data_IF_824476449065
#
_entry.id   IF_824476449065
#
_cell.length_a   1.000
_cell.length_b   1.000
_cell.length_c   1.000
_cell.angle_alpha   90.00
_cell.angle_beta   90.00
_cell.angle_gamma   90.00
#
_symmetry.space_group_name_H-M   'P 1'
#
loop_
_entity.id
_entity.type
_entity.pdbx_description
1 polymer ?
#
# COMPACT_ATOMS: atom_id res chain seq x y z
N UNK A 1 -12.32 3.92 -19.23
CA UNK A 1 -12.12 5.10 -19.40
C UNK A 1 -10.94 5.32 -18.86
N UNK A 2 -9.73 4.89 -18.49
CA UNK A 2 -8.48 4.68 -17.69
C UNK A 2 -7.63 6.30 -17.29
N UNK A 3 -8.10 6.16 -16.05
CA UNK A 3 -6.90 7.16 -15.44
C UNK A 3 -6.62 8.45 -15.83
N UNK A 4 -7.44 9.05 -16.07
CA UNK A 4 -7.50 10.55 -16.43
C UNK A 4 -6.47 11.63 -15.97
N UNK A 5 -5.46 10.66 -15.31
CA UNK A 5 -4.83 11.96 -14.24
C UNK A 5 -3.53 11.31 -15.02
N UNK A 6 -2.68 12.07 -15.80
CA UNK A 6 -0.98 12.06 -16.43
C UNK A 6 -0.37 11.55 -14.63
N UNK A 7 -0.11 10.57 -14.48
CA UNK A 7 0.98 10.68 -13.40
C UNK A 7 2.15 11.20 -13.71
N UNK A 8 2.68 12.15 -12.28
CA UNK A 8 4.23 12.73 -12.28
C UNK A 8 4.71 12.04 -11.03
N UNK A 9 5.70 11.86 -11.18
CA UNK A 9 7.18 12.38 -10.12
C UNK A 9 6.18 12.97 -9.25
N UNK A 10 5.74 12.52 -7.78
CA UNK A 10 5.21 13.55 -7.03
C UNK A 10 6.37 13.05 -5.34
N UNK A 11 6.38 14.38 -4.53
CA UNK A 11 6.98 14.55 -3.53
C UNK A 11 6.88 13.73 -2.15
N UNK A 12 7.85 13.26 -1.47
CA UNK A 12 7.51 12.60 -0.23
C UNK A 12 8.13 13.15 0.60
N UNK A 13 7.46 13.82 1.48
CA UNK A 13 8.65 14.56 2.53
C UNK A 13 8.77 13.65 3.68
N UNK A 14 9.93 13.21 3.73
CA UNK A 14 10.52 12.52 4.88
C UNK A 14 10.47 12.95 6.10
N UNK A 15 10.00 12.77 6.92
CA UNK A 15 10.30 13.47 8.42
C UNK A 15 11.05 12.30 9.30
N UNK A 16 11.99 13.33 9.74
CA UNK A 16 13.01 12.48 11.03
C UNK A 16 14.35 13.33 11.51
N UNK A 17 14.00 12.76 13.04
CA UNK A 17 15.45 13.34 13.75
C UNK A 17 16.82 12.89 13.91
N UNK A 18 16.62 11.29 13.31
CA UNK A 18 17.48 10.99 12.34
C UNK A 18 18.26 10.92 10.89
N UNK A 19 19.27 10.64 10.69
CA UNK A 19 19.71 11.14 9.40
C UNK A 19 20.50 9.61 9.50
N UNK A 20 20.66 8.88 7.63
CA UNK A 20 21.03 7.59 7.32
C UNK A 20 22.63 7.56 7.85
N UNK A 21 22.82 6.24 9.06
CA UNK A 21 24.14 6.19 9.30
C UNK A 21 24.66 4.18 9.56
N UNK A 22 25.86 4.69 9.23
CA UNK A 22 26.49 3.43 8.91
C UNK A 22 26.41 2.50 7.28
N UNK A 23 26.10 1.80 7.00
CA UNK A 23 26.30 1.05 5.61
C UNK A 23 24.49 1.63 5.13
N UNK A 24 23.43 2.37 5.85
CA UNK A 24 22.39 2.77 5.04
C UNK A 24 22.73 3.78 4.29
N UNK A 25 23.96 4.98 4.10
CA UNK A 25 23.87 6.05 3.09
C UNK A 25 24.40 4.64 1.35
N UNK A 26 25.31 4.18 2.03
CA UNK A 26 25.52 3.30 0.50
C UNK A 26 24.46 2.06 -0.11
N UNK A 27 23.56 1.75 1.10
CA UNK A 27 22.48 0.72 0.72
C UNK A 27 21.17 1.55 -0.37
N UNK A 28 21.09 2.92 0.10
CA UNK A 28 20.28 3.52 -0.14
C UNK A 28 20.57 3.89 -1.95
N UNK A 29 22.15 4.59 -1.77
CA UNK A 29 22.74 5.35 -3.08
C UNK A 29 22.52 3.95 -4.51
N UNK A 30 22.81 2.35 -3.88
CA UNK A 30 23.02 1.38 -4.63
C UNK A 30 21.65 1.03 -5.28
N UNK A 31 20.87 1.18 -4.25
CA UNK A 31 19.28 0.70 -4.48
C UNK A 31 18.43 2.03 -5.46
N UNK A 32 19.02 3.40 -5.18
CA UNK A 32 18.42 3.76 -5.96
C UNK A 32 18.94 4.57 -7.64
N UNK A 33 20.29 4.03 -7.78
CA UNK A 33 21.05 3.76 -9.17
C UNK A 33 21.10 2.74 -9.51
N UNK A 34 20.52 1.65 -9.05
CA UNK A 34 19.66 0.17 -9.84
C UNK A 34 18.28 0.30 -10.63
N UNK A 35 17.78 0.68 -9.23
CA UNK A 35 16.17 1.94 -10.09
C UNK A 35 16.34 2.35 -11.12
N UNK A 36 17.00 3.82 -11.22
CA UNK A 36 17.62 4.53 -12.30
C UNK A 36 17.62 3.76 -13.21
N UNK A 37 18.47 3.12 -13.43
CA UNK A 37 19.33 2.19 -14.76
C UNK A 37 18.58 1.07 -14.83
N UNK A 38 16.97 0.99 -14.45
CA UNK A 38 16.32 0.15 -14.90
C UNK A 38 16.28 -1.12 -14.82
N UNK A 39 17.32 -1.88 -13.89
CA UNK A 39 16.88 -3.03 -12.69
C UNK A 39 15.97 -2.89 -12.28
N UNK A 40 14.96 -4.53 -12.34
CA UNK A 40 13.68 -4.81 -12.04
C UNK A 40 13.47 -5.21 -10.72
N UNK A 41 14.55 -6.17 -10.37
CA UNK A 41 14.89 -7.00 -9.15
C UNK A 41 16.60 -6.91 -8.31
N UNK A 42 16.05 -6.26 -7.35
CA UNK A 42 17.23 -5.95 -6.52
C UNK A 42 17.02 -6.59 -5.00
N UNK A 43 17.98 -6.86 -4.17
CA UNK A 43 17.89 -8.17 -2.87
C UNK A 43 18.60 -6.27 -1.63
N UNK A 44 18.06 -6.41 -0.96
CA UNK A 44 18.29 -5.57 0.50
C UNK A 44 19.11 -6.67 1.35
N UNK A 45 20.32 -6.76 1.17
CA UNK A 45 20.63 -7.88 2.71
C UNK A 45 20.90 -7.10 3.49
N UNK A 46 19.88 -6.89 4.91
CA UNK A 46 20.36 -6.14 5.74
C UNK A 46 19.51 -7.05 7.07
N UNK A 47 20.80 -6.75 7.89
CA UNK A 47 20.75 -7.47 8.91
C UNK A 47 19.35 -6.84 10.14
N UNK A 48 19.04 -7.91 11.00
CA UNK A 48 17.92 -7.45 11.97
C UNK A 48 18.46 -6.39 12.83
N UNK A 49 17.71 -5.15 12.71
CA UNK A 49 18.10 -4.00 13.09
C UNK A 49 18.85 -3.16 12.82
N UNK A 50 19.29 -3.11 11.57
CA UNK A 50 19.88 -2.49 10.74
C UNK A 50 19.03 -1.06 10.07
N UNK A 51 17.90 -1.01 10.38
CA UNK A 51 17.17 0.11 10.07
C UNK A 51 16.49 -0.02 8.44
N UNK A 52 16.31 -1.47 8.28
CA UNK A 52 15.66 -1.61 7.11
C UNK A 52 14.41 -1.02 6.16
N UNK A 53 13.55 -0.59 7.20
CA UNK A 53 12.17 0.38 6.76
C UNK A 53 12.51 1.70 6.75
N UNK A 54 13.48 2.28 7.64
CA UNK A 54 14.32 3.54 6.88
C UNK A 54 14.83 3.70 5.87
N UNK A 55 16.04 2.69 5.48
CA UNK A 55 16.72 2.54 4.46
C UNK A 55 15.65 2.75 3.30
N UNK A 56 14.86 1.97 3.36
CA UNK A 56 13.53 1.81 2.15
C UNK A 56 12.43 3.19 1.82
N UNK A 57 12.24 3.64 2.99
CA UNK A 57 12.00 5.02 2.72
C UNK A 57 12.57 6.04 2.24
N UNK A 58 13.91 6.34 2.87
CA UNK A 58 14.77 7.27 1.93
C UNK A 58 14.46 7.03 0.46
N UNK A 59 14.84 5.73 0.20
CA UNK A 59 14.51 5.23 -1.24
C UNK A 59 13.33 5.61 -1.85
N UNK A 60 11.99 5.41 -1.22
CA UNK A 60 11.08 6.05 -1.81
C UNK A 60 10.91 7.23 -1.91
N UNK A 61 11.39 8.00 -1.11
CA UNK A 61 11.48 9.40 -1.49
C UNK A 61 12.71 10.07 -2.35
N UNK A 62 13.61 9.07 -3.00
CA UNK A 62 14.10 9.25 -4.39
C UNK A 62 13.74 9.60 -5.32
N UNK A 63 13.31 7.81 -5.06
CA UNK A 63 12.23 7.51 -6.47
C UNK A 63 11.41 8.28 -6.79
N UNK A 64 10.65 9.01 -5.93
CA UNK A 64 9.65 9.69 -6.28
C UNK A 64 7.89 8.76 -7.21
N UNK A 65 8.10 7.77 -6.74
CA UNK A 65 6.99 6.73 -7.50
C UNK A 65 6.15 6.46 -6.28
N UNK A 66 4.72 5.86 -6.90
CA UNK A 66 3.72 5.48 -5.81
C UNK A 66 4.47 4.05 -5.43
N UNK A 67 4.46 3.65 -4.06
CA UNK A 67 4.64 2.02 -3.64
C UNK A 67 4.28 1.66 -3.34
N UNK A 68 4.12 0.03 -3.32
CA UNK A 68 3.44 -1.03 -2.68
C UNK A 68 4.33 -1.52 -1.97
N UNK A 69 4.01 -1.72 -0.65
CA UNK A 69 5.17 -2.47 0.43
C UNK A 69 4.34 -3.77 1.10
N UNK A 70 4.78 -5.20 0.51
CA UNK A 70 3.74 -6.42 0.65
C UNK A 70 4.58 -7.02 1.90
N UNK A 71 3.87 -7.09 3.26
CA UNK A 71 3.85 -7.97 3.86
C UNK A 71 2.88 -9.24 4.26
N UNK A 72 4.39 -10.38 4.96
CA UNK A 72 3.87 -11.66 4.88
C UNK A 72 2.46 -12.25 5.74
N UNK A 73 2.24 -10.92 6.83
CA UNK A 73 1.31 -11.31 7.98
C UNK A 73 0.53 -9.99 8.28
N UNK A 74 -0.72 -9.27 8.65
CA UNK A 74 -0.78 -8.73 9.07
C UNK A 74 -0.17 -7.60 10.43
N UNK A 75 0.12 -8.59 11.22
CA UNK A 75 0.91 -7.90 12.03
C UNK A 75 2.38 -7.19 11.76
N UNK A 76 3.13 -7.81 10.58
CA UNK A 76 4.37 -7.41 10.17
C UNK A 76 3.68 -5.64 9.42
N UNK A 77 2.30 -5.81 8.57
CA UNK A 77 1.76 -5.31 8.05
C UNK A 77 1.25 -3.88 8.42
N UNK A 78 0.88 -4.18 10.22
CA UNK A 78 0.38 -3.01 10.45
C UNK A 78 1.89 -2.08 11.09
N UNK A 79 2.80 -2.91 11.23
CA UNK A 79 4.07 -2.50 11.84
C UNK A 79 4.66 -1.53 10.39
N UNK A 80 5.00 -1.86 9.43
CA UNK A 80 5.23 -0.98 8.64
C UNK A 80 4.50 -0.28 7.98
N UNK A 81 3.36 -0.33 8.08
CA UNK A 81 2.02 0.97 8.09
C UNK A 81 2.38 1.88 8.95
N UNK A 82 2.60 1.97 10.29
CA UNK A 82 2.87 2.77 11.66
C UNK A 82 3.97 3.24 11.26
N UNK A 83 4.96 2.36 10.97
CA UNK A 83 6.73 3.06 11.30
C UNK A 83 6.41 4.04 9.70
N UNK A 84 6.22 4.08 8.15
CA UNK A 84 5.71 4.59 7.22
C UNK A 84 4.69 5.93 7.20
N UNK A 85 3.48 5.87 8.53
CA UNK A 85 2.67 6.79 8.48
C UNK A 85 4.00 7.93 9.33
N UNK A 86 4.44 7.49 10.68
CA UNK A 86 5.65 7.90 10.94
C UNK A 86 6.38 8.79 9.71
N UNK A 87 7.29 8.21 9.36
CA UNK A 87 8.24 8.84 8.60
C UNK A 87 7.55 9.83 7.24
N UNK A 88 6.11 9.74 6.88
CA UNK A 88 5.85 10.63 5.73
C UNK A 88 4.26 10.74 6.45
N UNK A 89 4.14 11.72 7.26
CA UNK A 89 2.87 12.21 8.00
C UNK A 89 2.06 12.67 6.86
N UNK A 90 2.81 13.30 5.71
CA UNK A 90 1.93 14.36 5.21
C UNK A 90 1.47 13.62 3.69
N UNK A 91 1.92 12.60 3.07
CA UNK A 91 1.90 11.89 1.97
C UNK A 91 1.04 10.69 2.72
N UNK A 92 0.17 10.26 1.43
CA UNK A 92 -0.69 9.35 1.87
C UNK A 92 -0.26 7.58 1.86
N UNK A 93 -0.09 7.78 2.97
CA UNK A 93 0.23 6.28 3.88
C UNK A 93 -0.55 5.46 4.21
N UNK A 94 -1.34 4.46 3.41
CA UNK A 94 -2.53 3.39 3.29
C UNK A 94 -1.99 2.05 3.71
N UNK A 95 -3.46 1.85 3.99
CA UNK A 95 -3.19 0.32 4.49
C UNK A 95 -4.26 -0.79 3.59
N UNK A 96 -3.73 -1.70 3.19
CA UNK A 96 -4.60 -2.65 2.64
C UNK A 96 -4.35 -4.18 2.64
N UNK A 97 -5.20 -4.42 3.61
CA UNK A 97 -5.11 -5.88 3.88
C UNK A 97 -6.56 -6.65 3.78
N UNK A 98 -6.99 -8.31 4.42
CA UNK A 98 -8.38 -8.44 3.93
C UNK A 98 -8.88 -8.15 5.47
N UNK A 99 -10.05 -7.11 5.06
CA UNK A 99 -11.26 -6.82 5.90
C UNK A 99 -11.98 -7.71 6.71
N UNK A 100 -11.66 -9.29 6.37
CA UNK A 100 -12.32 -10.11 7.78
C UNK A 100 -11.37 -10.15 8.41
N UNK A 101 -12.11 -10.25 9.94
CA UNK A 101 -12.07 -10.61 10.80
C UNK A 101 -12.06 -11.93 11.16
N UNK A 102 -12.77 -12.82 10.54
CA UNK A 102 -12.80 -14.45 10.56
C UNK A 102 -13.68 -14.43 9.05
N UNK A 103 -13.21 -15.41 8.59
CA UNK A 103 -13.70 -16.08 6.63
C UNK A 103 -13.38 -17.92 7.07
N UNK A 104 -14.24 -17.97 7.18
CA UNK A 104 -14.74 -19.69 6.62
C UNK A 104 -15.08 -19.30 4.89
N UNK A 105 -14.15 -20.28 4.02
CA UNK A 105 -14.72 -19.92 2.94
C UNK A 105 -15.55 -21.75 2.90
N UNK A 106 -16.72 -21.24 1.58
CA UNK A 106 -17.53 -22.10 1.23
C UNK A 106 -17.04 -23.79 0.88
N UNK A 107 -17.24 -24.90 1.10
CA UNK A 107 -16.13 -25.97 0.86
C UNK A 107 -17.11 -27.19 0.91
N UNK A 108 -16.84 -28.25 0.22
CA UNK A 108 -17.78 -29.48 -0.16
C UNK A 108 -16.07 -30.43 0.43
N UNK A 109 -16.40 -31.45 1.53
CA UNK A 109 -15.39 -32.85 2.14
C UNK A 109 -16.01 -33.63 1.69
N UNK A 110 -15.26 -34.41 0.37
CA UNK A 110 -16.17 -35.29 0.29
C UNK A 110 -16.09 -37.04 0.94
N UNK A 111 -14.90 -36.99 1.72
CA UNK A 111 -14.59 -38.25 2.24
C UNK A 111 -15.97 -38.20 3.45
N UNK A 112 -16.34 -37.16 4.11
CA UNK A 112 -17.33 -37.01 4.62
C UNK A 112 -18.97 -36.54 4.54
N UNK A 113 -18.64 -36.39 3.27
CA UNK A 113 -20.07 -36.02 2.38
C UNK A 113 -20.54 -34.83 3.39
N UNK A 114 -19.79 -33.63 3.38
CA UNK A 114 -20.11 -32.63 3.89
C UNK A 114 -19.67 -31.22 3.67
N UNK A 115 -20.97 -30.63 2.98
CA UNK A 115 -20.13 -29.24 3.02
C UNK A 115 -20.68 -28.28 4.39
N UNK A 116 -19.39 -27.16 3.85
CA UNK A 116 -19.31 -26.27 4.91
C UNK A 116 -19.72 -24.71 4.51
N UNK A 117 -20.73 -24.11 4.96
CA UNK A 117 -21.22 -23.24 4.06
C UNK A 117 -20.37 -21.97 4.44
N UNK A 118 -20.25 -20.90 3.62
CA UNK A 118 -19.70 -19.43 3.81
C UNK A 118 -19.70 -18.91 5.55
N UNK A 119 -19.01 -18.64 6.23
CA UNK A 119 -19.85 -18.22 6.87
C UNK A 119 -17.93 -16.58 7.22
N UNK A 120 -18.60 -15.55 7.71
CA UNK A 120 -17.26 -14.55 7.36
C UNK A 120 -18.03 -12.97 8.45
N UNK A 121 -16.59 -12.64 9.12
CA UNK A 121 -17.47 -11.16 9.53
C UNK A 121 -15.89 -10.39 9.21
N UNK A 122 -16.89 -8.87 9.08
CA UNK A 122 -16.49 -7.79 8.22
C UNK A 122 -16.20 -7.14 9.64
N UNK A 123 -14.96 -6.53 9.41
CA UNK A 123 -13.96 -5.27 9.79
C UNK A 123 -14.03 -4.10 9.33
N UNK A 124 -15.06 -2.95 9.75
CA UNK A 124 -15.56 -1.90 9.11
C UNK A 124 -14.54 -0.57 8.68
N UNK A 125 -13.49 -0.78 10.21
CA UNK A 125 -12.39 -0.16 9.91
C UNK A 125 -11.49 -0.29 8.77
N UNK A 126 -11.10 -1.82 8.58
CA UNK A 126 -10.31 -2.14 7.57
C UNK A 126 -11.07 -1.97 6.01
N UNK A 127 -12.06 -2.16 6.01
CA UNK A 127 -12.63 -1.67 4.73
C UNK A 127 -12.58 -0.52 4.71
N UNK A 128 -13.19 0.45 5.40
CA UNK A 128 -12.75 1.85 4.85
C UNK A 128 -11.33 2.60 5.05
N UNK A 129 -10.22 1.79 4.77
CA UNK A 129 -8.99 2.00 4.72
C UNK A 129 -8.58 1.54 3.75
N UNK A 130 -9.46 0.27 3.04
CA UNK A 130 -9.52 0.02 1.47
C UNK A 130 -9.80 0.52 0.31
N UNK A 131 -10.76 1.24 1.19
CA UNK A 131 -11.10 2.32 0.32
C UNK A 131 -10.73 3.69 0.24
N UNK A 132 -9.81 3.77 1.49
CA UNK A 132 -8.81 4.90 0.92
C UNK A 132 -7.74 4.54 0.05
N UNK A 133 -7.12 3.73 0.16
CA UNK A 133 -6.05 3.23 -0.57
C UNK A 133 -6.51 3.04 -2.12
N UNK A 134 -7.08 2.68 -2.36
CA UNK A 134 -7.75 2.80 -3.66
C UNK A 134 -8.12 4.15 -4.31
N UNK A 135 -9.17 5.03 -4.02
CA UNK A 135 -9.46 6.27 -3.51
C UNK A 135 -7.55 7.36 -3.87
N UNK A 136 -6.94 6.73 -2.91
CA UNK A 136 -6.03 7.76 -3.05
C UNK A 136 -4.81 7.41 -4.23
N UNK A 137 -4.85 6.30 -4.48
CA UNK A 137 -4.15 5.82 -5.94
C UNK A 137 -5.08 6.85 -7.42
N UNK A 138 -6.33 7.03 -7.06
CA UNK A 138 -6.87 7.61 -8.06
C UNK A 138 -6.83 9.51 -8.16
N UNK A 139 -6.34 10.22 -6.70
CA UNK A 139 -6.26 11.30 -6.21
C UNK A 139 -5.38 11.87 -6.25
N UNK A 140 -3.83 11.20 -6.12
CA UNK A 140 -2.79 11.24 -5.98
C UNK A 140 -1.26 10.52 -6.14
N UNK A 141 -0.33 10.80 -6.46
CA UNK A 141 0.92 10.23 -6.89
C UNK A 141 1.70 9.84 -5.98
N UNK A 142 1.59 10.63 -4.68
CA UNK A 142 2.68 10.16 -3.37
C UNK A 142 1.92 9.09 -2.75
N UNK A 143 1.93 8.34 -2.88
CA UNK A 143 0.98 6.84 -2.34
C UNK A 143 2.06 5.57 -1.82
N UNK A 144 1.74 5.49 -0.67
CA UNK A 144 2.39 4.24 -0.51
C UNK A 144 1.62 3.21 0.12
N UNK A 145 0.93 2.15 -0.14
CA UNK A 145 0.32 1.17 0.39
C UNK A 145 1.38 -0.02 0.68
N UNK A 146 0.80 -0.45 2.32
CA UNK A 146 1.05 -1.14 2.73
C UNK A 146 -0.13 -2.36 2.88
N UNK A 147 0.62 -3.26 2.17
CA UNK A 147 -0.50 -4.41 1.55
C UNK A 147 -0.13 -6.07 2.37
N UNK A 148 -1.26 -6.73 2.32
CA UNK A 148 -0.96 -8.39 2.63
C UNK A 148 -1.20 -8.63 0.95
N UNK A 149 -0.84 -10.28 0.98
CA UNK A 149 -1.67 -10.54 -0.11
C UNK A 149 -2.92 -10.66 -0.57
N UNK A 150 -3.84 -9.62 0.27
CA UNK A 150 -4.96 -9.48 -0.63
C UNK A 150 -5.03 -8.69 -1.58
N UNK A 151 -3.97 -7.79 -1.61
CA UNK A 151 -3.45 -6.86 -3.04
C UNK A 151 -3.66 -7.63 -4.55
N UNK A 152 -3.14 -9.27 -4.54
CA UNK A 152 -3.87 -9.77 -5.65
C UNK A 152 -4.82 -10.42 -5.75
N UNK A 153 -5.84 -10.40 -5.14
CA UNK A 153 -7.14 -10.64 -5.27
C UNK A 153 -7.86 -9.64 -6.06
N UNK A 154 -8.77 -10.18 -6.54
CA UNK A 154 -9.56 -9.53 -7.25
C UNK A 154 -10.85 -8.45 -6.53
N UNK A 155 -10.57 -7.44 -7.06
CA UNK A 155 -11.12 -5.92 -6.52
C UNK A 155 -12.05 -5.69 -8.11
N UNK A 156 -13.30 -4.44 -7.90
CA UNK A 156 -13.86 -4.12 -9.20
C UNK A 156 -12.81 -3.60 -10.20
N UNK A 157 -13.37 -3.33 -11.24
CA UNK A 157 -12.66 -2.20 -12.20
C UNK A 157 -12.44 -1.02 -11.60
N UNK A 158 -11.30 -0.08 -12.57
CA UNK A 158 -11.06 0.97 -12.14
C UNK A 158 -11.87 1.77 -12.58
N UNK A 159 -12.62 1.51 -13.91
CA UNK A 159 -13.73 2.14 -14.43
C UNK A 159 -14.74 2.21 -13.93
N UNK A 160 -15.41 0.51 -13.21
CA UNK A 160 -16.20 0.82 -12.02
C UNK A 160 -16.49 1.46 -10.87
N UNK A 161 -15.26 1.66 -10.06
CA UNK A 161 -14.94 2.18 -9.28
C UNK A 161 -15.00 4.10 -9.76
N UNK A 162 -14.91 4.61 -10.67
CA UNK A 162 -14.66 5.62 -11.32
C UNK A 162 -16.04 6.00 -11.71
N UNK A 163 -16.49 5.36 -12.03
CA UNK A 163 -18.34 5.87 -12.19
C UNK A 163 -19.37 5.94 -10.98
N UNK A 164 -18.61 5.12 -9.85
CA UNK A 164 -19.30 5.30 -8.71
C UNK A 164 -19.07 6.59 -7.84
N UNK A 165 -17.87 7.64 -8.11
CA UNK A 165 -17.71 9.15 -7.70
C UNK A 165 -18.54 9.95 -8.44
N UNK A 166 -18.94 10.72 -7.20
CA UNK A 166 -19.72 12.23 -7.55
C UNK A 166 -18.89 13.29 -7.27
N UNK A 167 -18.36 14.03 -8.44
CA UNK A 167 -17.42 15.39 -8.09
C UNK A 167 -18.67 16.56 -7.83
N UNK A 168 -18.22 16.77 -6.78
CA UNK A 168 -19.01 18.10 -6.14
C UNK A 168 -17.86 19.15 -6.30
N UNK A 169 -18.18 20.53 -6.56
CA UNK A 169 -17.62 22.15 -6.32
C UNK A 169 -18.12 22.66 -5.27
N UNK A 170 -17.53 24.14 -4.99
CA UNK A 170 -18.82 24.68 -3.67
C UNK A 170 -19.47 25.63 -5.04
N UNK A 171 -20.18 25.42 -4.51
CA UNK A 171 -21.63 26.93 -5.40
C UNK A 171 -22.48 25.85 -6.30
N UNK A 172 -22.68 24.28 -6.83
CA UNK A 172 -22.58 23.50 -7.68
C UNK A 172 -24.27 22.89 -6.72
N UNK A 173 -25.28 23.59 -7.77
CA UNK A 173 -26.94 22.88 -6.97
C UNK A 173 -26.99 21.38 -7.56
N UNK A 174 -27.16 20.57 -6.97
CA UNK A 174 -27.79 19.39 -7.09
C UNK A 174 -29.15 19.21 -7.07
N UNK A 175 -30.29 18.53 -7.67
CA UNK A 175 -31.54 18.42 -7.66
C UNK A 175 -31.94 16.62 -7.15
#
# INVERSE_FOLDING_TARGET
MIITRPRAPADFDLQSEFSPAGDQPTAIKELVEGIQNGERDQVLLGVTGSGKTFTAAHVIRQIKRPTLILAPNKTLAAQLYGEMKSLFPDNAVEYFVSYYDYYQPEAYVPRSDTYIEKESSINEQIDRMRHSATRALLERDDVIIVASVSCIYGIGSVETYSTMTFRLSRGEQIE
#
